data_IF_736746903489
#
_entry.id   IF_736746903489
#
_cell.length_a   1.000
_cell.length_b   1.000
_cell.length_c   1.000
_cell.angle_alpha   90.00
_cell.angle_beta   90.00
_cell.angle_gamma   90.00
#
_symmetry.space_group_name_H-M   'P 1'
#
loop_
_entity.id
_entity.type
_entity.pdbx_description
1 polymer ?
#
# COMPACT_ATOMS: atom_id res chain seq x y z
N UNK A 1 5.64 2.12 37.83
CA UNK A 1 4.91 1.37 38.54
C UNK A 1 5.15 0.60 39.53
N UNK A 2 6.62 0.29 39.66
CA UNK A 2 7.59 -0.36 40.74
C UNK A 2 8.78 -0.53 40.25
N UNK A 3 9.68 -1.44 41.20
CA UNK A 3 10.03 -2.17 41.07
C UNK A 3 10.36 -3.65 42.01
N UNK A 4 11.36 -4.44 41.49
CA UNK A 4 11.39 -5.53 42.43
C UNK A 4 12.63 -6.24 42.14
N UNK A 5 13.18 -7.34 42.81
CA UNK A 5 14.36 -8.29 42.82
C UNK A 5 14.31 -9.70 42.26
N UNK A 6 14.68 -9.86 41.33
CA UNK A 6 14.43 -11.84 41.11
C UNK A 6 15.59 -12.18 41.37
N UNK A 7 16.62 -12.71 42.05
CA UNK A 7 17.24 -13.29 42.74
C UNK A 7 18.49 -11.36 43.20
N UNK A 8 19.36 -11.76 42.29
CA UNK A 8 20.39 -10.45 42.52
C UNK A 8 19.73 -9.68 41.14
N UNK A 9 19.23 -9.89 40.40
CA UNK A 9 18.95 -8.89 39.17
C UNK A 9 17.09 -7.81 39.16
N UNK A 10 18.01 -6.43 39.36
CA UNK A 10 16.81 -5.26 39.91
C UNK A 10 15.65 -5.63 38.53
N UNK A 11 14.52 -5.68 38.97
CA UNK A 11 13.11 -5.94 37.70
C UNK A 11 12.31 -4.19 37.78
N UNK A 12 12.14 -3.65 36.83
CA UNK A 12 11.54 -2.27 37.07
C UNK A 12 10.27 -2.57 36.33
N UNK A 13 9.21 -2.04 36.25
CA UNK A 13 7.67 -1.84 35.70
C UNK A 13 6.86 -0.64 35.71
N UNK A 14 7.08 -0.57 33.97
CA UNK A 14 6.46 0.49 34.00
C UNK A 14 5.25 0.48 32.85
N UNK A 15 4.70 1.85 32.44
CA UNK A 15 3.93 2.08 31.57
C UNK A 15 3.78 3.30 31.10
N UNK A 16 3.73 3.24 29.70
CA UNK A 16 3.77 4.68 29.12
C UNK A 16 2.66 4.69 28.27
N UNK A 17 2.34 5.79 27.59
CA UNK A 17 1.68 6.24 26.17
C UNK A 17 2.83 7.34 25.29
N UNK A 18 2.20 7.07 24.33
CA UNK A 18 3.27 7.89 22.79
C UNK A 18 2.34 8.67 22.38
N UNK A 19 1.98 9.71 21.84
CA UNK A 19 1.38 10.56 21.21
C UNK A 19 1.75 11.38 20.29
N UNK A 20 1.47 11.59 19.13
CA UNK A 20 1.57 12.62 18.11
C UNK A 20 0.63 14.16 18.18
N UNK A 21 0.75 15.23 18.39
CA UNK A 21 0.45 16.16 18.98
C UNK A 21 -1.46 15.57 19.95
N UNK A 22 -2.65 15.10 19.59
CA UNK A 22 -3.59 14.81 20.25
C UNK A 22 -3.75 13.63 19.89
N UNK A 23 -3.07 13.02 18.91
CA UNK A 23 -3.42 11.47 18.18
C UNK A 23 -2.64 10.44 19.07
N UNK A 24 -2.92 9.67 19.90
CA UNK A 24 -2.88 8.83 20.19
C UNK A 24 -1.78 7.54 19.19
N UNK A 25 -0.51 6.92 19.54
CA UNK A 25 -0.12 6.52 19.12
C UNK A 25 0.49 4.53 19.58
N UNK A 26 0.49 4.76 20.70
CA UNK A 26 0.75 3.94 21.15
C UNK A 26 0.78 3.75 22.50
N UNK A 27 0.10 2.34 23.34
CA UNK A 27 0.02 2.29 24.58
C UNK A 27 0.98 1.17 25.25
N UNK A 28 1.45 1.37 26.49
CA UNK A 28 2.21 0.11 26.69
C UNK A 28 1.82 -0.25 28.22
N UNK A 29 1.62 -1.30 28.62
CA UNK A 29 1.04 -1.44 29.92
C UNK A 29 1.62 -2.58 30.24
N UNK A 30 2.04 -2.79 31.57
CA UNK A 30 2.53 -3.98 32.48
C UNK A 30 3.96 -4.55 31.50
N UNK A 31 4.79 -3.30 31.34
CA UNK A 31 5.90 -3.14 30.87
C UNK A 31 6.86 -3.74 31.87
N UNK A 32 7.99 -4.42 31.75
CA UNK A 32 8.74 -4.79 32.48
C UNK A 32 10.67 -4.94 31.75
N UNK A 33 11.08 -4.64 32.24
CA UNK A 33 12.36 -4.67 32.10
C UNK A 33 13.35 -5.02 33.43
N UNK A 34 14.94 -5.91 33.07
CA UNK A 34 15.58 -6.08 34.22
C UNK A 34 17.48 -5.36 34.07
N UNK A 35 18.06 -5.63 34.71
CA UNK A 35 19.22 -5.68 34.54
C UNK A 35 19.81 -6.20 35.08
N UNK A 36 21.00 -7.26 33.79
CA UNK A 36 21.47 -8.74 33.98
C UNK A 36 23.16 -8.53 34.19
N UNK A 37 23.70 -9.00 34.89
CA UNK A 37 25.21 -8.88 34.63
C UNK A 37 25.18 -10.15 33.04
N UNK A 38 26.42 -9.81 32.46
CA UNK A 38 26.67 -10.69 31.54
C UNK A 38 26.58 -12.35 31.95
N UNK A 39 26.66 -12.98 33.28
CA UNK A 39 26.48 -14.33 33.25
C UNK A 39 24.92 -14.72 33.54
N UNK A 40 24.65 -13.78 33.94
CA UNK A 40 23.01 -13.97 34.26
C UNK A 40 22.58 -14.20 32.20
N UNK A 41 22.43 -13.24 31.76
CA UNK A 41 22.18 -13.37 30.39
C UNK A 41 22.88 -14.34 29.23
N UNK A 42 23.90 -14.98 29.72
CA UNK A 42 24.89 -15.92 29.55
C UNK A 42 23.78 -17.53 29.74
N UNK A 43 23.39 -17.23 31.05
CA UNK A 43 22.58 -18.45 31.28
C UNK A 43 21.01 -18.37 31.63
N UNK A 44 20.46 -17.54 30.43
CA UNK A 44 19.64 -17.14 29.99
C UNK A 44 18.86 -19.12 29.28
N UNK A 45 17.36 -19.00 29.83
CA UNK A 45 16.97 -20.36 29.23
C UNK A 45 15.89 -20.32 27.84
N UNK A 46 16.46 -18.92 27.40
CA UNK A 46 15.18 -18.50 26.38
C UNK A 46 13.82 -18.76 26.42
N UNK A 47 12.73 -18.14 26.12
CA UNK A 47 11.04 -18.28 26.45
C UNK A 47 11.12 -19.78 26.04
N UNK A 48 9.91 -20.33 27.21
CA UNK A 48 9.33 -21.68 27.55
C UNK A 48 8.61 -21.84 26.63
N UNK A 49 8.11 -21.72 25.29
CA UNK A 49 7.13 -21.68 24.62
C UNK A 49 7.36 -22.79 23.39
N UNK A 50 5.98 -23.41 23.14
CA UNK A 50 6.19 -24.50 22.05
C UNK A 50 5.19 -24.14 21.52
N UNK A 51 4.81 -24.65 20.29
CA UNK A 51 3.36 -24.45 19.37
C UNK A 51 2.85 -25.72 19.70
N UNK A 52 3.10 -26.91 20.29
CA UNK A 52 1.97 -27.70 20.38
C UNK A 52 1.24 -27.76 21.86
N UNK A 53 1.99 -26.62 22.95
CA UNK A 53 1.24 -26.17 23.99
C UNK A 53 0.67 -25.05 24.13
N UNK A 54 0.09 -24.09 22.62
CA UNK A 54 -0.27 -23.02 23.10
C UNK A 54 -1.69 -23.26 22.23
N UNK A 55 -2.42 -22.64 23.39
CA UNK A 55 -3.69 -22.90 23.25
C UNK A 55 -3.74 -21.43 21.92
N UNK A 56 -4.60 -21.91 21.15
CA UNK A 56 -5.03 -21.41 19.90
C UNK A 56 -6.59 -21.58 19.73
N UNK A 57 -6.98 -20.97 18.99
CA UNK A 57 -8.76 -20.30 18.19
C UNK A 57 -9.09 -21.57 18.14
N UNK A 58 -10.17 -21.82 18.19
CA UNK A 58 -10.60 -23.39 18.09
C UNK A 58 -11.48 -23.43 16.65
N UNK A 59 -11.88 -23.02 16.88
CA UNK A 59 -12.54 -21.96 15.17
C UNK A 59 -12.11 -21.10 14.17
N UNK A 60 -11.21 -21.58 13.47
CA UNK A 60 -10.27 -20.34 13.17
C UNK A 60 -10.83 -19.92 11.88
N UNK A 61 -11.15 -18.51 11.39
CA UNK A 61 -11.02 -18.15 10.18
C UNK A 61 -9.65 -18.56 9.32
N UNK A 62 -9.98 -19.41 7.98
CA UNK A 62 -8.82 -19.43 7.04
C UNK A 62 -9.54 -19.65 5.91
N UNK A 63 -9.98 -18.22 5.53
CA UNK A 63 -10.53 -17.45 3.89
C UNK A 63 -9.25 -18.35 3.06
N UNK A 64 -9.79 -19.16 2.13
CA UNK A 64 -9.24 -19.89 0.94
C UNK A 64 -8.35 -18.53 0.24
N UNK A 65 -7.56 -18.85 -0.34
CA UNK A 65 -6.35 -17.85 -1.72
C UNK A 65 -6.81 -18.83 -2.87
N UNK A 66 -7.09 -17.19 -3.78
CA UNK A 66 -7.53 -17.63 -5.04
C UNK A 66 -6.03 -17.88 -6.01
N UNK A 67 -5.08 -17.17 -5.58
CA UNK A 67 -3.78 -17.35 -6.29
C UNK A 67 -2.75 -17.60 -5.31
N UNK A 68 -1.75 -18.46 -5.18
CA UNK A 68 -0.72 -18.07 -4.40
C UNK A 68 0.24 -18.45 -5.07
N UNK A 69 1.98 -18.24 -4.43
CA UNK A 69 3.12 -18.15 -4.86
C UNK A 69 3.38 -20.22 -4.99
N UNK A 70 3.69 -20.64 -5.80
CA UNK A 70 4.40 -21.99 -5.67
C UNK A 70 5.86 -22.11 -5.28
N UNK A 71 6.52 -21.03 -5.35
CA UNK A 71 8.04 -21.00 -4.30
C UNK A 71 7.44 -21.36 -2.27
N UNK A 72 8.25 -22.35 -1.88
CA UNK A 72 8.24 -22.98 -0.95
C UNK A 72 9.30 -22.12 0.12
N UNK A 73 10.02 -21.77 -1.00
CA UNK A 73 11.66 -20.70 -0.40
C UNK A 73 12.04 -19.76 -1.33
N UNK A 74 12.69 -18.55 -0.54
CA UNK A 74 13.20 -17.28 -1.21
C UNK A 74 15.18 -16.79 -0.70
N UNK A 75 15.44 -16.55 -1.67
CA UNK A 75 16.88 -15.88 -1.26
C UNK A 75 16.67 -14.23 -1.39
N UNK A 76 18.08 -14.22 -1.05
CA UNK A 76 18.01 -12.34 -0.77
C UNK A 76 17.98 -11.81 -1.91
N UNK A 77 17.84 -11.98 -3.08
CA UNK A 77 17.54 -11.72 -4.28
C UNK A 77 16.36 -11.52 -3.84
N UNK A 78 15.75 -12.55 -4.13
CA UNK A 78 13.89 -12.51 -4.16
C UNK A 78 13.19 -11.74 -3.36
N UNK A 79 14.01 -11.59 -1.90
CA UNK A 79 12.92 -10.91 -0.84
C UNK A 79 13.76 -9.36 -1.08
N UNK A 80 15.05 -8.67 -1.72
CA UNK A 80 15.07 -7.83 -2.28
C UNK A 80 14.02 -7.14 -3.20
N UNK A 81 13.70 -8.15 -4.13
CA UNK A 81 12.88 -8.11 -5.31
C UNK A 81 11.49 -7.67 -4.41
N UNK A 82 11.04 -8.12 -3.80
CA UNK A 82 9.64 -7.84 -2.74
C UNK A 82 9.74 -6.41 -2.24
N UNK A 83 11.21 -6.27 -1.54
CA UNK A 83 11.42 -4.67 -0.77
C UNK A 83 11.20 -3.56 -1.86
N UNK A 84 11.55 -4.14 -2.97
CA UNK A 84 11.57 -2.54 -3.86
C UNK A 84 10.41 -2.87 -4.50
N UNK A 85 9.52 -3.23 -4.18
CA UNK A 85 7.83 -3.45 -4.65
C UNK A 85 7.98 -4.37 -6.11
N UNK A 86 9.20 -5.11 -6.93
CA UNK A 86 8.53 -6.48 -7.67
C UNK A 86 8.12 -7.27 -6.99
N UNK A 87 6.92 -7.58 -6.75
CA UNK A 87 6.34 -8.79 -6.37
C UNK A 87 6.10 -10.12 -7.19
N UNK A 88 6.35 -9.98 -8.90
CA UNK A 88 6.66 -10.80 -9.98
C UNK A 88 7.77 -11.06 -9.49
N UNK A 89 9.05 -10.49 -9.43
CA UNK A 89 10.54 -11.36 -9.72
C UNK A 89 10.59 -11.79 -8.14
N UNK A 90 9.57 -11.62 -6.96
CA UNK A 90 9.86 -11.99 -5.55
C UNK A 90 8.97 -13.50 -5.75
N UNK A 91 7.53 -13.32 -6.23
CA UNK A 91 6.82 -14.72 -6.19
C UNK A 91 7.01 -15.56 -7.21
N UNK A 92 6.76 -14.88 -8.19
CA UNK A 92 6.66 -15.71 -9.75
C UNK A 92 5.74 -15.85 -10.47
N UNK A 93 5.18 -16.76 -11.34
CA UNK A 93 4.06 -17.18 -12.02
C UNK A 93 2.59 -17.33 -11.06
N UNK A 94 1.61 -16.16 -11.63
CA UNK A 94 0.49 -16.17 -10.80
C UNK A 94 0.13 -14.27 -10.29
N UNK A 95 1.31 -13.62 -10.32
CA UNK A 95 2.01 -12.37 -9.89
C UNK A 95 1.98 -11.55 -10.56
N UNK A 96 1.37 -11.68 -12.22
CA UNK A 96 1.97 -10.84 -13.28
C UNK A 96 0.51 -9.61 -13.07
N UNK A 97 -0.25 -9.69 -12.57
CA UNK A 97 -1.05 -8.79 -12.43
C UNK A 97 -0.26 -7.72 -11.74
N UNK A 98 0.29 -7.94 -10.51
CA UNK A 98 1.25 -6.53 -9.84
C UNK A 98 2.49 -6.09 -10.51
N UNK A 99 2.79 -6.30 -12.07
CA UNK A 99 3.43 -5.34 -12.83
C UNK A 99 2.52 -4.03 -13.25
N UNK A 100 1.66 -3.90 -13.17
CA UNK A 100 0.86 -3.78 -13.63
C UNK A 100 0.60 -1.87 -12.08
N UNK A 101 1.20 -1.96 -11.12
CA UNK A 101 1.23 -1.45 -10.15
C UNK A 101 1.92 0.16 -10.36
N UNK A 102 1.33 0.94 -9.81
CA UNK A 102 1.81 2.38 -9.27
C UNK A 102 3.19 2.41 -8.44
N UNK A 103 2.22 1.37 -7.45
CA UNK A 103 3.26 1.15 -5.86
C UNK A 103 3.01 0.10 -5.20
N UNK A 104 3.41 -1.37 -5.47
CA UNK A 104 3.15 -2.70 -5.16
C UNK A 104 3.45 -2.25 -3.55
N UNK A 105 2.42 -2.84 -2.71
CA UNK A 105 2.83 -3.35 -1.20
C UNK A 105 4.19 -4.09 -1.33
N UNK A 106 4.41 -3.38 -0.17
CA UNK A 106 6.56 -3.64 0.22
C UNK A 106 6.82 -4.32 1.46
N UNK A 107 8.07 -5.29 1.44
CA UNK A 107 8.58 -5.08 2.70
C UNK A 107 9.60 -3.80 2.76
N UNK A 108 10.72 -3.31 4.22
CA UNK A 108 11.28 -2.48 4.27
C UNK A 108 12.42 -3.17 3.26
N UNK A 109 13.82 -2.50 2.52
CA UNK A 109 14.67 -2.90 1.76
C UNK A 109 16.27 -1.97 2.96
N UNK A 110 17.30 -2.47 2.14
CA UNK A 110 18.44 -2.28 2.65
C UNK A 110 18.78 -2.42 4.05
N UNK A 111 19.24 -1.85 4.95
CA UNK A 111 19.85 -2.07 6.80
C UNK A 111 18.39 -2.61 7.16
N UNK A 112 17.29 -2.42 6.53
CA UNK A 112 16.36 -2.55 7.17
C UNK A 112 15.83 -4.04 6.97
N UNK A 113 15.74 -4.58 5.86
CA UNK A 113 15.59 -6.07 5.60
C UNK A 113 16.10 -7.04 6.05
N UNK A 114 15.67 -7.50 7.14
CA UNK A 114 16.15 -8.19 8.36
C UNK A 114 16.18 -9.52 8.00
N UNK A 115 16.29 -10.02 6.91
CA UNK A 115 16.09 -11.51 6.53
C UNK A 115 16.87 -12.00 5.22
N UNK A 116 17.89 -12.70 5.27
CA UNK A 116 18.82 -12.85 4.10
C UNK A 116 18.20 -13.98 3.61
N UNK A 117 17.26 -14.87 4.12
CA UNK A 117 16.37 -16.13 3.26
C UNK A 117 15.46 -16.42 3.57
N UNK A 118 14.07 -16.89 2.94
CA UNK A 118 12.76 -17.78 3.51
C UNK A 118 13.57 -19.28 2.94
N UNK A 119 13.64 -20.89 4.50
CA UNK A 119 13.98 -21.58 3.98
C UNK A 119 12.79 -22.59 3.74
N UNK A 120 11.46 -21.87 4.40
CA UNK A 120 10.16 -22.57 4.70
C UNK A 120 9.17 -21.79 4.43
N UNK A 121 8.01 -21.86 3.68
CA UNK A 121 6.64 -21.08 2.91
C UNK A 121 5.61 -22.59 3.08
N UNK A 122 4.90 -22.52 3.75
CA UNK A 122 4.06 -23.68 3.56
C UNK A 122 2.37 -23.06 3.72
N UNK A 123 1.67 -22.98 2.53
CA UNK A 123 -0.23 -22.12 2.60
C UNK A 123 -0.81 -23.02 3.64
N UNK A 124 -0.58 -24.31 3.72
CA UNK A 124 -1.26 -25.05 4.80
C UNK A 124 -0.36 -26.02 5.83
N UNK A 125 0.43 -25.52 6.76
CA UNK A 125 1.37 -26.53 7.26
C UNK A 125 1.76 -25.97 8.60
N UNK A 126 3.00 -26.18 9.17
CA UNK A 126 3.27 -26.15 10.27
C UNK A 126 2.51 -27.22 11.53
N UNK A 127 2.57 -26.70 12.75
CA UNK A 127 2.47 -27.40 13.47
C UNK A 127 0.83 -27.07 13.97
N UNK A 128 0.05 -26.10 13.77
CA UNK A 128 -1.45 -26.03 13.61
C UNK A 128 -2.07 -26.48 12.83
N UNK A 129 -1.62 -27.02 11.29
CA UNK A 129 -1.63 -27.18 10.07
C UNK A 129 -2.53 -26.05 9.44
N UNK A 130 -1.99 -24.83 9.71
CA UNK A 130 -2.72 -23.15 9.11
C UNK A 130 -1.69 -22.47 8.09
N UNK A 131 -0.24 -22.79 8.03
CA UNK A 131 0.40 -22.17 7.57
C UNK A 131 1.74 -21.86 7.95
N UNK A 132 2.37 -21.86 7.63
CA UNK A 132 4.31 -21.86 8.66
C UNK A 132 4.90 -20.84 7.25
N UNK A 133 5.94 -20.20 8.04
CA UNK A 133 6.93 -19.64 7.48
C UNK A 133 8.41 -19.64 8.41
N UNK A 134 9.26 -20.01 8.40
CA UNK A 134 10.76 -20.27 8.28
C UNK A 134 11.88 -18.97 7.82
N UNK A 135 12.15 -17.92 7.84
CA UNK A 135 13.18 -17.10 7.77
C UNK A 135 14.23 -17.11 8.51
N UNK A 136 15.58 -16.92 7.82
CA UNK A 136 17.13 -16.80 8.44
C UNK A 136 17.41 -15.34 8.26
N UNK A 137 18.51 -15.25 9.23
CA UNK A 137 19.46 -14.08 9.21
C UNK A 137 20.91 -14.48 9.57
N UNK A 138 21.53 -14.36 8.81
CA UNK A 138 23.45 -14.96 9.00
C UNK A 138 23.37 -13.44 10.26
N UNK A 139 24.48 -13.71 11.49
CA UNK A 139 24.58 -12.99 12.48
C UNK A 139 26.16 -13.00 11.96
N UNK A 140 26.66 -11.55 11.86
CA UNK A 140 27.75 -10.97 11.44
C UNK A 140 28.27 -9.56 12.48
N UNK A 141 29.35 -9.89 13.08
CA UNK A 141 29.60 -8.53 13.81
C UNK A 141 30.04 -7.45 13.42
N UNK A 142 29.82 -7.21 11.94
CA UNK A 142 29.62 -5.74 11.37
C UNK A 142 28.32 -5.16 10.67
N UNK A 143 27.46 -6.26 10.80
CA UNK A 143 26.14 -5.76 11.21
C UNK A 143 25.68 -4.62 11.72
N UNK A 144 25.31 -3.74 10.54
CA UNK A 144 24.72 -2.19 11.42
C UNK A 144 24.73 -1.78 12.84
N UNK A 145 23.49 -3.10 13.65
CA UNK A 145 23.18 -2.21 14.58
C UNK A 145 23.79 -2.56 15.71
N UNK A 146 24.69 -3.00 15.73
CA UNK A 146 25.51 -3.75 16.97
C UNK A 146 26.63 -2.34 17.02
N UNK A 147 26.85 -1.81 15.64
CA UNK A 147 27.90 -0.40 16.07
C UNK A 147 26.71 0.62 17.15
N UNK A 148 25.61 0.83 16.95
CA UNK A 148 24.28 1.52 16.82
C UNK A 148 24.09 1.12 18.59
N UNK A 149 24.40 0.04 19.17
CA UNK A 149 23.52 -0.86 20.09
C UNK A 149 24.14 -2.20 20.81
N UNK A 150 24.72 -1.52 22.04
CA UNK A 150 24.93 -0.69 22.84
C UNK A 150 26.67 -0.44 22.90
N UNK A 151 27.41 0.58 22.65
CA UNK A 151 28.98 1.09 22.69
C UNK A 151 29.90 0.19 23.68
N UNK A 152 29.26 -0.31 24.54
CA UNK A 152 30.18 -1.13 25.37
C UNK A 152 29.37 -3.04 25.56
N UNK A 153 28.49 -3.32 24.79
CA UNK A 153 27.60 -4.29 24.56
C UNK A 153 26.39 -4.44 23.52
N UNK A 154 27.23 -4.85 22.60
CA UNK A 154 26.73 -4.97 21.63
C UNK A 154 25.81 -6.14 21.45
N UNK A 155 24.50 -5.61 21.30
CA UNK A 155 23.05 -6.42 21.06
C UNK A 155 22.07 -6.02 19.61
N UNK A 156 21.97 -6.60 19.20
CA UNK A 156 20.72 -6.87 18.17
C UNK A 156 19.49 -6.07 19.24
N UNK A 157 18.44 -4.91 18.70
CA UNK A 157 17.48 -4.56 19.40
C UNK A 157 16.33 -5.51 19.52
N UNK A 158 16.16 -5.86 20.18
CA UNK A 158 14.77 -6.51 20.15
C UNK A 158 13.95 -5.99 19.48
N UNK A 159 13.69 -4.62 18.94
CA UNK A 159 12.44 -4.37 18.46
C UNK A 159 12.64 -5.03 16.78
N UNK A 160 13.76 -4.68 16.43
CA UNK A 160 14.58 -5.02 15.08
C UNK A 160 14.29 -7.03 15.22
N UNK A 161 14.15 -7.86 16.20
CA UNK A 161 13.97 -9.34 16.05
C UNK A 161 11.90 -9.19 15.77
N UNK A 162 11.49 -7.63 16.51
CA UNK A 162 10.22 -8.04 16.23
C UNK A 162 9.84 -7.77 14.64
N UNK A 163 10.45 -6.18 14.28
CA UNK A 163 10.10 -6.42 12.66
C UNK A 163 10.74 -7.37 11.85
N UNK A 164 11.38 -8.26 11.89
CA UNK A 164 11.84 -9.48 11.33
C UNK A 164 10.26 -10.04 11.60
N UNK A 165 9.91 -10.29 12.13
CA UNK A 165 8.91 -11.23 12.26
C UNK A 165 7.86 -10.69 11.43
N UNK A 166 7.47 -9.45 10.93
CA UNK A 166 6.23 -8.48 10.73
C UNK A 166 6.75 -8.72 9.17
N UNK A 167 8.10 -8.33 9.11
CA UNK A 167 8.39 -8.62 7.32
C UNK A 167 8.26 -10.11 7.17
N UNK A 168 8.19 -11.13 7.92
CA UNK A 168 7.65 -12.45 7.58
C UNK A 168 6.55 -13.03 7.41
N UNK A 169 5.73 -12.38 8.42
CA UNK A 169 4.54 -11.73 8.07
C UNK A 169 3.66 -11.32 7.18
N UNK A 170 3.81 -10.73 6.45
CA UNK A 170 3.91 -9.66 5.54
C UNK A 170 3.99 -10.69 3.88
N UNK A 171 5.27 -10.95 3.87
CA UNK A 171 5.86 -12.58 2.83
C UNK A 171 4.95 -13.26 2.98
N UNK A 172 4.37 -14.10 4.16
CA UNK A 172 3.81 -14.93 4.07
C UNK A 172 2.14 -14.69 3.78
N UNK A 173 1.57 -13.37 4.14
CA UNK A 173 0.09 -12.63 3.48
C UNK A 173 0.78 -12.60 2.18
N UNK A 174 1.33 -11.99 1.85
CA UNK A 174 1.57 -11.72 -0.30
C UNK A 174 2.06 -12.65 -0.48
N UNK A 175 2.39 -13.79 -0.14
CA UNK A 175 2.62 -15.27 -0.82
C UNK A 175 1.25 -15.72 -1.35
N UNK A 176 0.40 -15.27 -0.58
CA UNK A 176 -0.80 -15.58 -0.87
C UNK A 176 -1.87 -14.61 -2.01
N UNK A 177 -1.41 -14.58 -2.63
CA UNK A 177 -1.63 -13.49 -3.48
C UNK A 177 -2.44 -12.28 -3.15
N UNK A 178 -2.47 -11.79 -1.79
CA UNK A 178 -3.28 -10.79 -1.02
C UNK A 178 -3.05 -9.37 -1.61
N UNK A 179 -1.53 -9.06 -2.62
CA UNK A 179 -1.42 -7.93 -3.04
C UNK A 179 -1.57 -7.99 -4.36
N UNK A 180 -2.03 -9.12 -5.46
CA UNK A 180 -2.29 -8.86 -6.52
C UNK A 180 -3.37 -8.03 -7.12
N UNK A 181 -4.19 -7.29 -6.62
CA UNK A 181 -5.16 -6.59 -6.70
C UNK A 181 -4.96 -5.20 -5.61
N UNK A 182 -4.04 -4.67 -5.01
CA UNK A 182 -3.96 -3.92 -4.16
C UNK A 182 -2.33 -3.15 -4.57
N UNK A 183 -2.85 -2.71 -5.61
CA UNK A 183 -1.93 -1.06 -6.15
C UNK A 183 -1.83 -0.27 -5.06
N UNK A 184 -0.67 0.52 -4.28
CA UNK A 184 -0.82 1.77 -3.45
C UNK A 184 -1.08 0.88 -2.34
N UNK A 185 -1.36 -0.38 -1.80
CA UNK A 185 -1.29 -0.75 -0.54
C UNK A 185 -0.26 -0.73 0.50
N UNK A 186 -0.29 -0.87 1.40
CA UNK A 186 0.87 -1.02 2.57
C UNK A 186 0.40 -1.82 3.96
N UNK A 187 1.42 -2.69 4.54
CA UNK A 187 1.27 -3.55 5.67
C UNK A 187 1.36 -2.59 7.06
N UNK A 188 0.27 -2.93 7.63
CA UNK A 188 0.59 -2.89 8.78
C UNK A 188 0.29 -3.32 10.51
N UNK A 189 0.17 -3.73 11.44
CA UNK A 189 -0.05 -4.13 12.76
C UNK A 189 -1.32 -4.02 12.58
N UNK A 190 -2.24 -4.58 13.14
CA UNK A 190 -4.12 -4.55 13.31
C UNK A 190 -4.09 -3.45 14.19
N UNK A 191 -4.33 -2.38 14.48
CA UNK A 191 -4.50 -1.43 16.11
C UNK A 191 -5.89 -1.72 16.30
N UNK A 192 -5.43 -1.14 17.99
CA UNK A 192 -6.66 -1.77 18.97
C UNK A 192 -6.61 -3.20 19.24
N UNK A 193 -5.37 -3.79 18.96
CA UNK A 193 -5.34 -5.16 19.52
C UNK A 193 -4.09 -4.53 20.76
N UNK A 194 -4.01 -5.37 22.10
CA UNK A 194 -2.79 -5.30 22.71
C UNK A 194 -2.18 -6.65 22.16
N UNK A 195 -1.14 -6.56 21.92
CA UNK A 195 0.34 -7.82 21.66
C UNK A 195 0.74 -8.12 22.87
N UNK A 196 0.92 -9.43 23.23
CA UNK A 196 2.18 -9.73 24.10
C UNK A 196 3.07 -9.64 23.43
N UNK A 197 4.74 -9.13 24.11
CA UNK A 197 5.84 -10.03 23.51
C UNK A 197 6.48 -9.63 24.32
N UNK A 198 7.60 -10.86 24.22
CA UNK A 198 8.56 -11.29 25.54
C UNK A 198 9.85 -11.16 24.84
N UNK A 199 10.71 -10.68 25.59
CA UNK A 199 12.34 -11.41 25.44
C UNK A 199 12.70 -11.76 26.57
N UNK A 200 13.49 -12.22 25.87
CA UNK A 200 14.37 -13.91 27.23
C UNK A 200 15.61 -14.05 26.55
N UNK A 201 16.20 -13.22 26.10
CA UNK A 201 17.47 -13.34 25.32
C UNK A 201 18.17 -12.45 24.44
N UNK A 202 19.18 -12.87 24.02
CA UNK A 202 19.84 -11.49 23.14
C UNK A 202 20.63 -12.25 21.89
N UNK A 203 20.63 -11.55 20.87
CA UNK A 203 21.62 -11.74 19.76
C UNK A 203 22.60 -10.74 19.94
N UNK A 204 23.77 -11.77 19.81
CA UNK A 204 25.39 -10.43 20.21
C UNK A 204 26.13 -11.12 19.06
N UNK A 205 27.12 -10.02 18.85
CA UNK A 205 28.11 -10.19 17.73
C UNK A 205 28.58 -11.69 17.06
N UNK A 206 28.76 -12.48 18.00
CA UNK A 206 29.32 -13.82 18.31
C UNK A 206 28.08 -15.07 17.57
N UNK A 207 27.07 -14.62 17.77
CA UNK A 207 25.67 -15.50 17.54
C UNK A 207 25.61 -15.38 16.02
N UNK A 208 25.47 -16.77 15.52
CA UNK A 208 26.16 -17.10 14.29
C UNK A 208 24.75 -17.19 13.14
N UNK A 209 22.94 -17.42 13.84
CA UNK A 209 22.27 -17.38 13.06
C UNK A 209 20.79 -17.11 13.82
N UNK A 210 20.02 -16.07 13.14
CA UNK A 210 19.08 -15.80 14.12
C UNK A 210 17.76 -16.43 12.89
N UNK A 211 16.90 -17.15 13.55
CA UNK A 211 16.06 -18.34 12.70
C UNK A 211 14.74 -17.27 13.24
N UNK A 212 14.04 -16.93 12.29
CA UNK A 212 12.31 -16.20 12.32
C UNK A 212 11.22 -16.92 11.98
N UNK A 213 10.08 -17.67 12.68
CA UNK A 213 9.13 -18.50 12.79
C UNK A 213 7.83 -18.39 12.90
N UNK A 214 7.10 -18.09 12.08
CA UNK A 214 5.50 -17.66 11.62
C UNK A 214 4.50 -18.40 11.69
N UNK A 215 3.69 -19.02 12.83
CA UNK A 215 2.67 -19.88 13.55
C UNK A 215 1.31 -19.29 12.68
N UNK A 216 0.99 -20.01 11.86
CA UNK A 216 -0.32 -18.92 11.22
C UNK A 216 -1.89 -19.24 12.00
N UNK A 217 -2.40 -18.80 12.92
CA UNK A 217 -3.47 -19.02 13.22
C UNK A 217 -4.98 -18.99 12.52
N UNK A 218 -5.02 -17.62 12.03
CA UNK A 218 -5.87 -17.12 11.18
C UNK A 218 -5.54 -16.24 9.83
N UNK A 219 -6.53 -16.60 8.59
CA UNK A 219 -6.24 -15.78 7.37
C UNK A 219 -7.23 -15.13 7.19
N UNK A 220 -7.77 -14.07 7.00
CA UNK A 220 -8.87 -13.17 7.36
C UNK A 220 -8.74 -12.49 5.52
N UNK A 221 -8.98 -12.79 4.33
CA UNK A 221 -9.07 -12.21 3.23
C UNK A 221 -9.93 -10.98 3.26
N UNK A 222 -11.30 -10.32 3.90
CA UNK A 222 -11.81 -9.40 4.00
C UNK A 222 -11.14 -8.00 2.86
N UNK A 223 -12.23 -7.32 3.65
CA UNK A 223 -11.62 -5.62 2.54
C UNK A 223 -10.49 -5.62 2.72
N UNK A 224 -9.64 -5.70 4.06
CA UNK A 224 -8.46 -5.59 4.60
C UNK A 224 -7.76 -6.85 5.00
N UNK A 225 -7.53 -7.68 4.42
CA UNK A 225 -5.99 -9.16 4.55
C UNK A 225 -5.75 -8.73 5.71
N UNK A 226 -6.11 -9.81 6.39
CA UNK A 226 -5.49 -9.72 7.95
C UNK A 226 -5.00 -11.40 8.36
N UNK A 227 -3.49 -11.76 8.60
CA UNK A 227 -3.36 -12.63 8.91
C UNK A 227 -2.75 -12.68 10.55
N UNK A 228 -2.93 -13.72 11.10
CA UNK A 228 -3.27 -13.54 12.96
C UNK A 228 -2.05 -14.36 13.24
N UNK A 229 -1.50 -14.70 13.67
CA UNK A 229 0.13 -15.63 14.20
C UNK A 229 1.02 -14.94 15.57
N UNK A 230 1.60 -16.37 15.49
CA UNK A 230 2.15 -16.66 17.11
C UNK A 230 3.65 -16.37 16.08
N UNK A 231 4.61 -15.21 16.46
CA UNK A 231 5.98 -15.13 16.07
C UNK A 231 7.08 -15.42 16.98
N UNK A 232 8.34 -16.21 16.86
CA UNK A 232 9.16 -16.50 17.54
C UNK A 232 10.62 -16.29 16.51
N UNK A 233 11.72 -16.04 17.63
CA UNK A 233 12.76 -16.34 16.91
C UNK A 233 13.89 -17.21 17.70
N UNK A 234 14.72 -17.62 17.09
CA UNK A 234 15.38 -18.34 17.64
C UNK A 234 16.73 -18.17 17.46
N UNK A 235 17.96 -18.18 18.17
CA UNK A 235 18.95 -17.80 17.82
C UNK A 235 19.79 -18.83 18.51
N UNK A 236 21.23 -19.30 17.71
CA UNK A 236 21.50 -20.28 18.10
C UNK A 236 21.34 -21.67 19.02
N UNK A 237 20.05 -21.86 18.77
CA UNK A 237 18.89 -22.53 19.81
C UNK A 237 18.21 -21.78 20.91
N UNK A 238 18.44 -20.78 20.85
CA UNK A 238 18.10 -20.56 22.10
C UNK A 238 16.97 -19.38 21.80
N UNK A 239 15.68 -19.27 22.45
CA UNK A 239 14.44 -17.96 21.94
C UNK A 239 13.90 -17.01 22.30
N UNK A 240 15.35 -16.56 21.99
CA UNK A 240 15.10 -14.98 22.23
C UNK A 240 13.95 -14.16 22.48
N UNK A 241 13.14 -14.23 21.04
CA UNK A 241 11.96 -13.59 21.40
C UNK A 241 10.48 -14.50 21.01
N UNK A 242 9.64 -14.23 21.48
CA UNK A 242 7.92 -14.43 21.26
C UNK A 242 6.93 -13.65 21.29
N UNK A 243 6.18 -13.46 19.94
CA UNK A 243 5.10 -12.33 20.44
C UNK A 243 3.82 -13.57 20.20
N UNK A 244 2.62 -13.59 21.07
CA UNK A 244 1.20 -14.30 20.80
C UNK A 244 0.26 -13.09 20.16
N UNK A 245 0.38 -13.74 19.10
CA UNK A 245 -1.29 -13.84 18.10
C UNK A 245 -0.88 -12.30 17.49
N UNK A 246 0.00 -11.94 17.32
CA UNK A 246 0.43 -10.54 16.53
C UNK A 246 -0.57 -10.71 15.03
N UNK A 247 -1.37 -9.59 14.84
CA UNK A 247 -1.92 -9.46 13.79
C UNK A 247 -1.52 -8.49 12.39
N UNK A 248 -1.15 -8.70 11.91
CA UNK A 248 -1.10 -8.07 10.52
C UNK A 248 -2.11 -7.66 9.42
N UNK A 249 -2.27 -6.73 8.53
CA UNK A 249 -3.65 -6.19 7.75
C UNK A 249 -2.71 -5.69 6.75
N UNK A 250 -2.93 -5.69 5.56
CA UNK A 250 -3.33 -4.80 4.41
C UNK A 250 -4.28 -3.78 4.61
N UNK A 251 -3.42 -2.19 4.37
CA UNK A 251 -4.61 -1.34 3.97
C UNK A 251 -4.03 -0.37 2.83
N UNK A 252 -5.66 0.75 2.28
CA UNK A 252 -4.54 1.37 1.27
C UNK A 252 -3.63 2.20 1.70
N UNK A 253 -2.62 2.50 1.10
CA UNK A 253 -2.22 3.85 1.06
C UNK A 253 -2.50 4.47 -0.32
N UNK A 254 -1.45 5.49 -0.44
CA UNK A 254 -1.78 6.40 -2.02
C UNK A 254 -0.34 6.49 -2.77
N UNK A 255 -0.11 6.32 -3.62
CA UNK A 255 1.29 5.99 -4.69
C UNK A 255 1.32 7.61 -4.56
N UNK A 256 0.81 8.33 -4.50
CA UNK A 256 1.13 9.92 -4.68
C UNK A 256 1.57 10.58 -3.55
N UNK A 257 1.24 9.53 -2.03
CA UNK A 257 2.32 10.39 -1.00
C UNK A 257 3.74 9.81 -1.25
N UNK A 258 4.24 9.06 -2.02
CA UNK A 258 5.41 8.86 -1.78
C UNK A 258 6.05 9.90 -2.86
N UNK A 259 5.83 10.68 -3.57
CA UNK A 259 5.37 11.74 -4.45
C UNK A 259 5.72 13.43 -3.60
N UNK A 260 6.05 13.37 -3.19
CA UNK A 260 5.76 14.89 -2.51
C UNK A 260 6.23 16.13 -3.66
N UNK A 261 7.12 16.05 -4.33
CA UNK A 261 7.92 16.95 -5.11
C UNK A 261 7.01 16.90 -6.36
N UNK A 262 6.49 16.01 -7.26
CA UNK A 262 4.73 16.23 -8.00
C UNK A 262 4.05 16.88 -7.61
N UNK A 263 3.38 16.65 -6.20
CA UNK A 263 2.36 17.32 -5.41
C UNK A 263 3.02 18.76 -5.67
N UNK A 264 3.90 19.19 -5.26
CA UNK A 264 4.13 20.36 -4.99
C UNK A 264 4.42 21.23 -6.44
N UNK A 265 4.68 20.33 -7.37
CA UNK A 265 4.54 20.79 -9.08
C UNK A 265 3.31 21.35 -9.52
N UNK A 266 1.94 20.38 -8.84
CA UNK A 266 0.84 20.13 -9.52
C UNK A 266 0.50 21.75 -8.87
N UNK A 267 0.90 22.09 -7.74
CA UNK A 267 -0.20 22.87 -6.95
C UNK A 267 0.80 24.26 -7.22
N UNK A 268 1.35 24.51 -8.18
CA UNK A 268 2.40 25.82 -8.48
C UNK A 268 1.97 26.54 -9.60
N UNK A 269 0.91 25.57 -10.71
CA UNK A 269 0.11 26.51 -11.69
C UNK A 269 -0.94 27.73 -10.92
N UNK A 270 -0.75 28.98 -11.32
CA UNK A 270 -1.21 30.23 -11.00
C UNK A 270 -2.52 30.08 -11.12
N UNK A 271 -2.99 29.14 -12.64
CA UNK A 271 -4.10 29.61 -13.80
C UNK A 271 -5.27 29.74 -12.76
N UNK A 272 -6.28 29.94 -13.54
CA UNK A 272 -7.45 30.19 -12.65
C UNK A 272 -8.13 28.55 -12.75
N UNK A 273 -8.55 27.69 -11.93
CA UNK A 273 -9.56 26.70 -12.37
C UNK A 273 -10.68 26.35 -11.59
N UNK A 274 -11.69 25.96 -11.92
CA UNK A 274 -13.19 25.86 -11.24
C UNK A 274 -12.94 25.43 -9.95
N UNK A 275 -13.68 25.72 -8.95
CA UNK A 275 -14.32 25.88 -8.05
C UNK A 275 -15.07 25.87 -7.43
N UNK A 276 -15.53 24.75 -6.82
CA UNK A 276 -17.32 24.34 -6.34
C UNK A 276 -16.54 23.94 -4.51
N UNK A 277 -17.79 24.72 -3.88
CA UNK A 277 -18.01 24.53 -2.39
C UNK A 277 -16.51 24.79 -1.55
N UNK A 278 -15.55 25.51 -2.41
CA UNK A 278 -14.46 25.85 -1.54
C UNK A 278 -13.44 24.87 -2.26
N UNK A 279 -13.53 23.86 -2.79
CA UNK A 279 -13.17 22.62 -3.83
C UNK A 279 -12.30 23.36 -4.75
N UNK A 280 -11.35 23.10 -5.14
CA UNK A 280 -9.91 23.72 -6.46
C UNK A 280 -10.10 22.55 -7.52
N UNK A 281 -10.51 22.33 -8.47
CA UNK A 281 -10.21 21.02 -9.57
C UNK A 281 -9.01 21.56 -10.28
N UNK A 282 -7.81 21.61 -9.53
CA UNK A 282 -6.21 21.79 -9.77
C UNK A 282 -5.79 20.35 -10.59
N UNK A 283 -4.56 20.64 -11.14
CA UNK A 283 -3.56 19.67 -11.56
C UNK A 283 -3.50 18.55 -10.10
N UNK A 284 -3.64 18.52 -8.93
CA UNK A 284 -3.01 17.78 -7.56
C UNK A 284 -4.57 17.20 -7.63
N UNK A 285 -5.74 18.12 -7.70
CA UNK A 285 -6.86 17.02 -7.66
C UNK A 285 -6.95 15.96 -8.93
N UNK A 286 -6.42 16.39 -10.00
CA UNK A 286 -6.61 15.41 -11.19
C UNK A 286 -5.37 13.90 -10.84
N UNK A 287 -4.68 14.47 -10.61
CA UNK A 287 -3.13 13.20 -9.71
C UNK A 287 -4.28 12.81 -8.79
N UNK A 288 -4.46 13.48 -7.65
CA UNK A 288 -5.29 12.49 -6.88
C UNK A 288 -6.39 11.85 -7.29
N UNK A 289 -7.14 12.45 -8.41
CA UNK A 289 -7.99 11.13 -9.15
C UNK A 289 -7.16 9.70 -9.40
N UNK A 290 -6.09 9.94 -9.85
CA UNK A 290 -5.14 9.08 -10.36
C UNK A 290 -4.87 8.08 -9.67
N UNK A 291 -4.27 8.39 -8.70
CA UNK A 291 -3.28 7.90 -7.43
C UNK A 291 -3.28 8.51 -6.13
N UNK A 292 -4.48 9.06 -5.88
CA UNK A 292 -4.59 9.85 -4.28
C UNK A 292 -5.70 9.25 -3.42
N UNK A 293 -5.73 10.01 -2.49
CA UNK A 293 -7.39 9.54 -1.80
C UNK A 293 -8.48 10.10 -2.47
N UNK A 294 -9.40 9.22 -2.95
CA UNK A 294 -10.94 9.99 -3.31
C UNK A 294 -11.00 11.29 -2.89
N UNK A 295 -10.78 11.55 -1.52
CA UNK A 295 -11.42 12.36 -0.65
C UNK A 295 -10.74 13.58 -1.20
N UNK A 296 -9.47 13.62 -1.61
CA UNK A 296 -9.07 14.84 -2.21
C UNK A 296 -8.60 14.98 -3.55
N UNK A 297 -10.05 13.84 -4.63
CA UNK A 297 -10.09 14.40 -5.38
C UNK A 297 -11.81 15.10 -5.76
N UNK A 298 -12.49 15.17 -4.89
CA UNK A 298 -13.69 14.95 -5.10
C UNK A 298 -14.10 16.82 -3.39
N UNK A 299 -13.57 16.04 -2.51
CA UNK A 299 -14.02 16.86 -1.05
C UNK A 299 -14.37 15.12 -0.65
N UNK A 300 -14.93 15.95 0.97
CA UNK A 300 -15.39 15.23 1.73
C UNK A 300 -16.87 13.71 1.32
N UNK A 301 -17.53 14.25 0.27
CA UNK A 301 -18.34 13.03 0.24
C UNK A 301 -17.47 11.91 -0.48
N UNK A 302 -16.35 12.37 -0.90
CA UNK A 302 -15.55 10.52 -1.21
C UNK A 302 -14.97 9.75 -0.73
N UNK A 303 -14.93 10.20 1.16
CA UNK A 303 -14.27 9.74 1.77
C UNK A 303 -14.19 8.35 2.05
N UNK A 304 -15.53 7.91 1.69
CA UNK A 304 -16.29 6.32 2.03
C UNK A 304 -15.05 5.89 0.84
N UNK A 305 -14.40 5.99 0.36
CA UNK A 305 -13.67 5.24 -0.74
C UNK A 305 -12.02 5.70 -0.39
N UNK A 306 -11.92 6.46 0.79
CA UNK A 306 -10.56 6.28 1.61
C UNK A 306 -10.10 5.03 2.27
N UNK A 307 -11.35 4.25 2.39
CA UNK A 307 -10.69 2.91 3.14
C UNK A 307 -10.52 1.82 1.96
N UNK A 308 -10.96 0.84 2.49
CA UNK A 308 -10.47 -0.60 1.42
C UNK A 308 -12.17 -0.58 0.06
N UNK A 309 -12.93 0.50 0.03
CA UNK A 309 -13.84 0.54 -0.67
C UNK A 309 -13.03 0.89 -2.21
N UNK A 310 -12.79 0.34 -3.46
CA UNK A 310 -12.32 0.22 -4.52
C UNK A 310 -12.74 1.99 -5.37
N UNK A 311 -13.15 2.81 -6.17
CA UNK A 311 -13.12 3.91 -7.32
C UNK A 311 -13.16 3.82 -8.25
N UNK A 312 -13.73 3.98 -9.17
CA UNK A 312 -13.03 4.13 -10.79
C UNK A 312 -11.96 5.38 -10.77
N UNK A 313 -10.78 5.10 -11.29
CA UNK A 313 -9.63 6.01 -11.14
C UNK A 313 -9.36 6.67 -12.70
N UNK A 314 -8.46 8.10 -12.70
CA UNK A 314 -8.05 8.28 -14.10
C UNK A 314 -6.58 7.73 -14.18
N UNK A 315 -6.02 7.55 -15.76
CA UNK A 315 -5.13 7.22 -16.09
C UNK A 315 -4.13 7.78 -14.87
N UNK A 316 -2.76 7.92 -14.29
CA UNK A 316 -1.99 8.35 -13.72
C UNK A 316 -0.80 8.72 -14.90
N UNK A 317 0.09 9.59 -14.73
CA UNK A 317 1.09 9.76 -15.66
C UNK A 317 2.12 8.73 -16.06
N UNK A 318 2.38 8.39 -17.19
CA UNK A 318 2.90 9.39 -18.37
C UNK A 318 1.22 9.82 -19.10
N UNK A 319 0.01 8.82 -18.81
CA UNK A 319 -1.24 8.84 -19.59
C UNK A 319 -2.36 9.79 -19.15
N UNK A 320 -1.84 10.82 -17.70
CA UNK A 320 -2.64 11.97 -17.56
C UNK A 320 -2.75 13.19 -18.53
N UNK A 321 -3.88 12.57 -19.08
CA UNK A 321 -3.94 13.96 -20.05
C UNK A 321 -4.67 14.77 -20.07
N UNK A 322 -4.88 15.30 -18.46
CA UNK A 322 -5.55 16.35 -18.07
C UNK A 322 -4.67 17.62 -17.16
N UNK A 323 -4.84 19.06 -17.07
CA UNK A 323 -3.45 20.04 -16.69
C UNK A 323 -4.73 20.51 -15.40
N UNK A 324 -6.06 20.92 -16.32
CA UNK A 324 -6.62 21.48 -15.17
C UNK A 324 -8.15 21.22 -15.57
N UNK A 325 -9.26 21.62 -14.43
CA UNK A 325 -10.68 21.73 -14.92
C UNK A 325 -10.56 23.64 -15.02
N UNK A 326 -11.20 24.02 -16.23
CA UNK A 326 -11.06 25.32 -16.12
C UNK A 326 -12.24 25.71 -15.82
N UNK A 327 -13.70 25.25 -15.98
CA UNK A 327 -15.07 25.12 -15.76
C UNK A 327 -15.61 23.89 -15.62
N UNK A 328 -16.87 23.93 -15.11
CA UNK A 328 -17.65 23.00 -14.26
C UNK A 328 -18.99 22.92 -13.64
N UNK A 329 -20.03 22.78 -15.23
CA UNK A 329 -21.31 23.32 -14.82
C UNK A 329 -22.50 22.33 -14.34
N UNK A 330 -23.12 22.56 -13.37
CA UNK A 330 -24.13 21.69 -12.60
C UNK A 330 -23.53 20.70 -11.57
N UNK A 331 -25.02 20.50 -10.36
CA UNK A 331 -24.24 20.71 -9.15
C UNK A 331 -23.90 19.12 -9.16
N UNK A 332 -22.26 19.07 -8.13
CA UNK A 332 -21.90 17.74 -7.60
C UNK A 332 -22.36 16.60 -6.83
N UNK A 333 -22.25 15.78 -7.41
CA UNK A 333 -22.96 14.63 -6.84
C UNK A 333 -24.34 14.24 -7.56
N UNK A 334 -24.47 15.00 -8.43
CA UNK A 334 -25.96 15.03 -8.76
C UNK A 334 -26.25 14.22 -10.48
N UNK A 335 -26.20 12.47 -10.35
CA UNK A 335 -26.30 12.23 -11.73
C UNK A 335 -27.66 12.56 -12.30
N UNK A 336 -27.51 13.66 -13.36
CA UNK A 336 -28.58 13.99 -14.22
C UNK A 336 -27.69 14.36 -15.48
N UNK A 337 -28.67 14.26 -16.26
CA UNK A 337 -28.29 15.19 -17.95
C UNK A 337 -27.93 16.75 -17.92
N UNK A 338 -27.42 17.24 -18.59
CA UNK A 338 -26.60 18.68 -18.55
C UNK A 338 -25.89 19.34 -17.74
N UNK A 339 -25.06 18.11 -17.13
CA UNK A 339 -24.01 18.87 -16.25
C UNK A 339 -22.73 18.80 -18.23
N UNK A 340 -21.60 20.11 -17.18
CA UNK A 340 -20.89 20.08 -18.42
C UNK A 340 -19.74 20.76 -17.98
N UNK A 341 -18.77 20.06 -18.32
CA UNK A 341 -16.43 20.65 -18.32
C UNK A 341 -16.32 20.74 -19.16
N UNK A 342 -15.18 22.03 -18.98
CA UNK A 342 -14.44 22.42 -19.68
C UNK A 342 -13.26 22.20 -19.59
N UNK A 343 -12.06 21.58 -19.71
CA UNK A 343 -11.18 20.19 -19.71
C UNK A 343 -9.57 21.10 -20.25
N UNK A 344 -8.51 21.64 -19.70
CA UNK A 344 -7.47 21.69 -20.39
C UNK A 344 -6.43 20.87 -20.69
N UNK A 345 -6.02 20.80 -21.24
CA UNK A 345 -4.63 19.07 -21.69
C UNK A 345 -3.45 20.57 -21.92
N UNK A 346 -2.33 20.97 -21.50
CA UNK A 346 -1.43 21.36 -22.05
C UNK A 346 -0.48 20.91 -22.70
N UNK A 347 -0.08 20.43 -23.70
CA UNK A 347 0.59 19.62 -24.91
C UNK A 347 2.25 19.93 -24.38
N UNK A 348 2.88 19.55 -23.67
CA UNK A 348 4.50 19.54 -23.64
C UNK A 348 5.33 19.10 -24.90
N UNK A 349 6.10 20.29 -25.42
CA UNK A 349 6.52 19.90 -26.78
C UNK A 349 7.19 18.75 -26.95
N UNK A 350 7.91 17.98 -26.08
CA UNK A 350 9.00 17.13 -25.58
C UNK A 350 8.22 16.55 -24.94
N UNK A 351 6.74 15.85 -25.05
CA UNK A 351 6.22 14.85 -24.50
C UNK A 351 6.83 13.69 -25.13
N UNK A 352 6.44 12.40 -24.49
CA UNK A 352 7.28 10.90 -25.19
C UNK A 352 6.54 10.88 -26.82
N UNK A 353 5.12 10.76 -26.36
CA UNK A 353 4.19 9.95 -27.80
C UNK A 353 4.31 10.83 -28.85
N UNK A 354 5.18 12.35 -29.01
CA UNK A 354 5.69 12.94 -30.36
C UNK A 354 6.76 12.30 -30.80
N UNK A 355 7.90 11.55 -30.01
CA UNK A 355 9.12 11.48 -30.53
C UNK A 355 9.18 9.85 -30.43
N UNK A 356 8.30 8.96 -29.79
CA UNK A 356 8.34 7.68 -30.35
C UNK A 356 7.29 7.00 -31.38
N UNK A 357 6.11 8.68 -31.94
CA UNK A 357 5.51 8.47 -32.92
C UNK A 357 6.18 7.99 -33.99
N UNK A 358 5.51 7.54 -35.78
CA UNK A 358 6.54 7.47 -36.80
C UNK A 358 6.28 8.86 -37.10
N UNK A 359 5.83 9.80 -36.63
CA UNK A 359 5.81 11.34 -37.16
C UNK A 359 5.76 12.22 -36.08
N UNK A 360 5.73 13.65 -36.03
CA UNK A 360 6.00 14.23 -35.03
C UNK A 360 4.43 15.26 -34.64
N UNK A 361 3.12 13.92 -34.88
CA UNK A 361 1.58 14.50 -34.75
C UNK A 361 1.32 13.65 -33.49
N UNK A 362 0.75 14.14 -32.69
CA UNK A 362 -0.17 13.24 -31.50
C UNK A 362 -0.74 12.26 -32.31
N UNK A 363 -0.23 11.17 -31.80
CA UNK A 363 -1.23 9.33 -32.24
C UNK A 363 -2.49 9.86 -31.74
N UNK A 364 -3.47 9.17 -32.62
CA UNK A 364 -4.65 9.43 -32.56
C UNK A 364 -5.61 8.86 -31.48
N UNK A 365 -4.99 7.56 -31.14
CA UNK A 365 -5.30 7.00 -29.47
C UNK A 365 -4.93 7.89 -28.31
N UNK A 366 -3.95 9.24 -28.62
CA UNK A 366 -3.58 9.45 -26.84
C UNK A 366 -4.97 11.08 -27.46
N UNK A 367 -4.98 11.49 -28.49
CA UNK A 367 -6.21 12.51 -28.43
C UNK A 367 -7.26 12.13 -28.13
N UNK A 368 -7.88 10.98 -28.67
CA UNK A 368 -8.97 9.29 -27.83
C UNK A 368 -8.93 9.78 -26.70
N UNK A 369 -7.80 9.58 -25.62
CA UNK A 369 -7.89 9.40 -24.10
C UNK A 369 -7.72 10.73 -23.47
N UNK A 370 -6.74 12.07 -24.30
CA UNK A 370 -7.29 12.90 -23.86
C UNK A 370 -8.81 13.29 -23.65
N UNK A 371 -9.56 12.83 -24.74
CA UNK A 371 -10.56 13.90 -24.59
C UNK A 371 -11.90 12.42 -23.97
N UNK A 372 -11.69 11.44 -23.37
CA UNK A 372 -12.17 10.51 -22.90
C UNK A 372 -11.76 10.52 -21.44
N UNK A 373 -10.76 10.84 -21.24
CA UNK A 373 -10.51 11.16 -19.31
C UNK A 373 -11.39 12.15 -18.39
N UNK A 374 -11.58 13.22 -19.72
CA UNK A 374 -12.41 14.43 -19.47
C UNK A 374 -14.22 13.67 -19.16
N UNK A 375 -14.46 12.89 -20.17
CA UNK A 375 -15.92 12.00 -19.65
C UNK A 375 -15.89 11.32 -18.08
N UNK A 376 -14.99 10.56 -18.28
CA UNK A 376 -14.69 9.64 -16.80
C UNK A 376 -14.52 10.83 -15.84
N UNK A 377 -14.23 11.35 -15.40
CA UNK A 377 -13.85 12.38 -14.57
C UNK A 377 -15.35 13.54 -14.40
N UNK A 378 -15.97 13.75 -15.59
CA UNK A 378 -17.16 14.23 -15.64
C UNK A 378 -18.16 13.38 -14.76
N UNK A 379 -18.30 11.90 -15.13
CA UNK A 379 -19.03 10.60 -14.92
C UNK A 379 -18.81 10.83 -13.15
N UNK A 380 -17.52 11.00 -12.17
CA UNK A 380 -17.36 10.80 -11.08
C UNK A 380 -17.60 12.28 -10.74
N UNK A 381 -18.01 13.20 -10.82
CA UNK A 381 -18.29 14.78 -10.50
C UNK A 381 -19.40 14.62 -10.47
N UNK A 382 -20.62 13.96 -11.73
CA UNK A 382 -21.95 13.75 -11.18
C UNK A 382 -22.02 12.87 -10.05
N UNK A 383 -21.08 12.18 -9.57
CA UNK A 383 -21.10 11.47 -8.69
C UNK A 383 -21.97 9.79 -8.96
N UNK A 384 -21.60 9.32 -10.05
CA UNK A 384 -22.24 8.06 -10.56
C UNK A 384 -21.62 6.75 -9.74
N UNK A 385 -19.99 7.01 -8.87
CA UNK A 385 -19.77 6.05 -8.03
C UNK A 385 -20.17 6.09 -6.70
N UNK A 386 -21.00 7.05 -6.82
CA UNK A 386 -22.22 7.65 -5.10
C UNK A 386 -22.95 6.98 -4.99
N UNK A 387 -23.86 6.53 -6.16
CA UNK A 387 -25.15 5.64 -6.23
C UNK A 387 -25.52 4.32 -6.04
N UNK A 388 -23.99 3.45 -5.82
CA UNK A 388 -24.26 2.05 -5.17
C UNK A 388 -23.23 1.90 -4.30
N UNK A 389 -23.21 0.64 -3.45
CA UNK A 389 -22.01 0.07 -3.09
C UNK A 389 -21.59 -0.75 -3.33
N UNK A 390 -21.35 -1.38 -4.43
CA UNK A 390 -20.91 -2.14 -5.15
C UNK A 390 -19.92 -1.87 -5.74
N UNK A 391 -18.65 -1.94 -6.17
CA UNK A 391 -17.20 -1.75 -7.00
C UNK A 391 -17.79 -1.30 -8.46
N UNK A 392 -17.43 -1.09 -8.75
CA UNK A 392 -17.73 -0.03 -10.42
C UNK A 392 -16.50 0.06 -11.60
N UNK A 393 -16.57 -0.41 -12.50
CA UNK A 393 -15.69 -0.32 -13.45
C UNK A 393 -16.13 0.61 -14.42
N UNK A 394 -15.17 1.59 -14.88
CA UNK A 394 -15.62 2.20 -16.51
C UNK A 394 -14.69 1.29 -17.51
N UNK A 395 -15.86 1.80 -18.75
CA UNK A 395 -15.34 1.00 -19.80
C UNK A 395 -16.48 1.59 -21.11
N UNK A 396 -15.13 2.27 -22.61
CA UNK A 396 -15.84 3.03 -23.52
C UNK A 396 -17.09 1.78 -24.04
N UNK A 397 -18.12 2.24 -24.50
CA UNK A 397 -19.20 1.31 -25.42
C UNK A 397 -19.03 1.37 -26.66
N UNK A 398 -19.20 2.74 -26.82
CA UNK A 398 -19.29 3.15 -28.44
C UNK A 398 -19.36 4.76 -28.76
N UNK A 399 -19.31 5.28 -29.91
CA UNK A 399 -19.31 6.67 -30.51
C UNK A 399 -18.69 6.88 -31.64
N UNK A 400 -19.18 8.01 -32.06
CA UNK A 400 -18.80 8.58 -33.48
C UNK A 400 -17.85 9.83 -33.21
N UNK A 401 -16.59 9.78 -33.89
CA UNK A 401 -15.84 10.65 -33.59
C UNK A 401 -15.29 11.28 -35.41
N UNK A 402 -14.75 12.50 -35.51
CA UNK A 402 -14.49 13.20 -36.20
C UNK A 402 -12.82 14.00 -36.15
N UNK A 403 -11.84 13.45 -36.84
CA UNK A 403 -10.58 14.28 -36.76
C UNK A 403 -10.80 15.25 -37.84
N UNK A 404 -10.59 16.68 -37.16
CA UNK A 404 -10.45 18.24 -37.82
C UNK A 404 -8.93 18.14 -38.45
N UNK A 405 -8.49 18.49 -37.26
CA UNK A 405 -6.86 18.65 -37.87
C UNK A 405 -5.73 17.55 -37.08
N UNK A 406 -4.35 18.26 -37.38
CA UNK A 406 -3.44 17.11 -36.19
C UNK A 406 -3.07 18.12 -35.38
N UNK A 407 -2.33 17.56 -33.97
CA UNK A 407 -1.90 18.32 -33.17
C UNK A 407 -0.63 18.08 -33.06
N UNK A 408 0.17 19.29 -33.22
CA UNK A 408 1.99 19.06 -33.36
C UNK A 408 2.70 19.81 -32.02
N UNK A 409 3.66 19.31 -31.35
CA UNK A 409 4.45 19.50 -30.32
C UNK A 409 4.19 21.39 -30.12
N UNK A 410 4.14 22.10 -30.51
CA UNK A 410 3.46 23.76 -30.67
C UNK A 410 2.27 23.55 -30.83
N UNK A 411 1.42 22.84 -30.74
CA UNK A 411 -0.40 23.22 -30.78
C UNK A 411 -0.66 24.10 -29.42
N UNK A 412 0.58 24.03 -28.19
CA UNK A 412 -0.01 24.53 -27.11
C UNK A 412 -1.04 24.01 -26.34
N UNK A 413 -2.51 24.33 -26.05
CA UNK A 413 -3.57 23.78 -25.09
C UNK A 413 -4.38 22.93 -25.89
N UNK A 414 -4.91 22.10 -25.66
CA UNK A 414 -5.85 22.01 -26.05
C UNK A 414 -6.99 21.32 -24.83
N UNK A 415 -8.10 22.44 -25.60
CA UNK A 415 -9.20 22.61 -24.98
C UNK A 415 -10.39 21.63 -24.75
N UNK A 416 -10.94 20.68 -24.23
CA UNK A 416 -11.73 19.90 -24.37
C UNK A 416 -13.21 19.98 -23.34
N UNK A 417 -14.07 20.23 -24.57
CA UNK A 417 -15.23 20.60 -23.86
C UNK A 417 -16.32 18.82 -23.98
N UNK A 418 -17.14 18.65 -22.42
CA UNK A 418 -17.85 17.55 -22.56
C UNK A 418 -19.47 17.97 -21.60
N UNK A 419 -20.49 17.21 -22.50
CA UNK A 419 -21.83 18.00 -22.16
C UNK A 419 -22.20 16.49 -21.92
N UNK A 420 -22.88 15.86 -20.70
CA UNK A 420 -23.31 14.54 -20.26
C UNK A 420 -25.12 14.45 -20.81
N UNK A 421 -25.29 14.07 -22.13
CA UNK A 421 -26.45 14.27 -22.67
C UNK A 421 -27.61 13.05 -21.71
N UNK A 422 -27.26 11.99 -21.63
CA UNK A 422 -28.09 11.36 -21.15
C UNK A 422 -27.21 10.51 -20.52
N UNK A 423 -28.55 10.08 -18.94
CA UNK A 423 -27.89 8.88 -17.99
C UNK A 423 -28.99 7.93 -17.46
N UNK A 424 -28.86 6.60 -17.90
CA UNK A 424 -29.20 5.31 -17.56
C UNK A 424 -29.01 4.32 -16.65
N UNK A 425 -30.02 4.41 -15.44
CA UNK A 425 -29.13 3.20 -14.57
C UNK A 425 -30.68 2.21 -14.92
N UNK A 426 -29.67 1.18 -14.65
CA UNK A 426 -30.58 -0.10 -14.81
C UNK A 426 -29.52 -1.63 -13.79
N UNK A 427 -30.26 -1.71 -12.58
CA UNK A 427 -29.73 -2.66 -11.76
C UNK A 427 -27.97 -1.95 -11.15
N UNK A 428 -26.86 -2.65 -11.71
CA UNK A 428 -25.37 -2.02 -10.95
C UNK A 428 -24.98 -1.66 -12.24
N UNK A 429 -25.57 -1.22 -13.26
CA UNK A 429 -24.98 -0.94 -14.93
C UNK A 429 -25.60 0.47 -14.65
N UNK A 430 -24.76 1.45 -15.22
CA UNK A 430 -24.64 2.94 -15.16
C UNK A 430 -24.05 2.95 -16.73
N UNK A 431 -25.58 3.70 -17.33
CA UNK A 431 -24.74 3.95 -19.29
C UNK A 431 -25.00 5.68 -19.10
N UNK A 432 -23.93 6.47 -19.68
CA UNK A 432 -24.31 8.03 -19.47
C UNK A 432 -23.46 7.79 -21.44
N UNK A 433 -24.08 9.05 -21.87
CA UNK A 433 -23.64 9.13 -23.43
C UNK A 433 -23.13 10.81 -23.28
N UNK A 434 -22.36 11.38 -23.62
CA UNK A 434 -21.95 11.99 -23.89
C UNK A 434 -21.58 13.22 -25.33
N UNK A 435 -21.83 14.66 -25.49
CA UNK A 435 -21.03 15.11 -26.56
C UNK A 435 -19.47 15.63 -26.36
N UNK A 436 -18.89 15.51 -26.66
CA UNK A 436 -17.39 15.76 -26.67
C UNK A 436 -17.01 16.79 -27.88
N UNK A 437 -16.13 17.48 -27.20
CA UNK A 437 -15.59 18.79 -28.27
C UNK A 437 -14.36 19.09 -28.00
N UNK A 438 -12.91 19.05 -29.19
CA UNK A 438 -11.79 19.05 -28.38
C UNK A 438 -11.64 21.03 -29.54
N UNK A 439 -10.89 21.83 -28.84
CA UNK A 439 -10.60 22.94 -29.55
C UNK A 439 -9.00 23.28 -29.24
N UNK A 440 -8.32 23.84 -30.36
CA UNK A 440 -6.95 24.38 -30.56
C UNK A 440 -7.04 26.27 -30.48
N UNK A 441 -7.43 27.01 -29.34
CA UNK A 441 -7.75 27.83 -29.29
C UNK A 441 -9.58 28.02 -29.82
N UNK A 442 -10.11 28.22 -30.74
CA UNK A 442 -11.24 28.76 -31.15
C UNK A 442 -11.22 27.45 -32.42
N UNK A 443 -9.95 26.96 -33.07
CA UNK A 443 -10.47 25.94 -34.21
C UNK A 443 -10.72 24.77 -33.66
N UNK A 444 -11.57 23.92 -34.18
CA UNK A 444 -12.08 22.02 -34.13
C UNK A 444 -10.93 21.92 -34.12
N UNK A 445 -10.35 20.28 -33.25
CA UNK A 445 -9.81 19.45 -33.44
C UNK A 445 -10.38 18.28 -33.60
#
# INVERSE_FOLDING_TARGET
>A
DGHAARGDAPLMFFHYDCQNGDRPQLSVRKGQAGLFTGAELAASTGCLWSPEEQEIVSQPRLDPTTVATQRTSFDREQLEAFANGDTFACFGPGFEHAKTHTRSPRIPGGRMLLQDRVTHLEQQGGPWGRGYLRAELDIAPDLWFFAGHFKNGPCMQGTLMFDGCLQALALFLASRGSTIDRDGWRFQPVPEIAYQLEWSGQVIPTSQRLVTEVFVEEVIAGPKPTVYADLLCTVDGLKPFHARRLALELVPDWPLQAMPELVAEATSDPRPVAVVDGFRFDYASLLACAWGKPSHMFGPTYSRFDGPTPTPRLPGPPFLFMSRINEVQGPIGVMKPGAKVSVDYDIPADVWYFDENTDRSMPFAVLLEAALQSCGWLSLYVGSALTTEQELGIRNLDGNGTLHCELLPDSGTLTTHVELLDVSATGSMIIQTFQVRCLLGDTPV
#
